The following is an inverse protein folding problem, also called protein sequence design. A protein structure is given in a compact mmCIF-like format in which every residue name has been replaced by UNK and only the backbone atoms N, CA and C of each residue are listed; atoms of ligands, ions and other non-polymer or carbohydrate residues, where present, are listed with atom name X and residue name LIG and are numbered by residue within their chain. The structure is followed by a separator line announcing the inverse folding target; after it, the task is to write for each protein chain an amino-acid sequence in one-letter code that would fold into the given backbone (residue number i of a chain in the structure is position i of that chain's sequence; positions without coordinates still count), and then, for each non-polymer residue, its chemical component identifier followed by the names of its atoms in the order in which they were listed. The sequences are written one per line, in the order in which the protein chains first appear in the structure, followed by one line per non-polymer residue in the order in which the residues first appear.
data_IF_771843528921
#
_entry.id   IF_771843528921
#
_cell.length_a   1.000
_cell.length_b   1.000
_cell.length_c   1.000
_cell.angle_alpha   90.00
_cell.angle_beta   90.00
_cell.angle_gamma   90.00
#
_symmetry.space_group_name_H-M   'P 1'
#
loop_
_entity.id
_entity.type
_entity.pdbx_description
1 polymer ?
#
# COMPACT_ATOMS: atom_id res chain seq x y z
N UNK A 1 22.33 31.50 6.26
CA UNK A 1 21.25 30.46 6.02
C UNK A 1 20.36 30.18 7.85
N UNK A 2 19.20 29.96 6.75
CA UNK A 2 17.91 30.17 7.95
C UNK A 2 17.55 29.04 8.19
N UNK A 3 17.10 28.65 9.25
CA UNK A 3 17.10 26.97 9.88
C UNK A 3 15.60 26.17 9.63
N UNK A 4 15.73 25.21 9.28
CA UNK A 4 14.50 24.17 8.60
C UNK A 4 13.37 24.29 9.21
N UNK A 5 13.12 24.90 10.77
CA UNK A 5 12.11 25.02 11.34
C UNK A 5 11.72 26.67 11.14
N UNK A 6 12.64 27.50 11.17
CA UNK A 6 12.26 29.01 10.69
C UNK A 6 11.51 29.11 9.19
N UNK A 7 12.24 28.21 8.30
CA UNK A 7 11.42 28.10 6.83
C UNK A 7 10.16 27.74 7.07
N UNK A 8 9.66 26.38 7.64
CA UNK A 8 8.55 25.83 7.62
C UNK A 8 7.95 26.86 8.25
N UNK A 9 8.16 27.70 9.47
CA UNK A 9 6.74 29.05 10.15
C UNK A 9 6.96 29.77 8.90
N UNK A 10 7.99 30.55 8.39
CA UNK A 10 7.83 31.01 7.02
C UNK A 10 6.76 30.65 6.01
N UNK A 11 6.39 29.63 5.95
CA UNK A 11 5.85 28.93 4.59
C UNK A 11 4.26 28.84 5.30
N UNK A 12 4.08 28.39 6.50
CA UNK A 12 2.78 28.71 7.55
C UNK A 12 2.21 30.07 7.23
N UNK A 13 3.08 31.22 7.65
CA UNK A 13 2.93 32.65 7.83
C UNK A 13 2.40 32.96 6.62
N UNK A 14 2.95 32.42 5.35
CA UNK A 14 2.90 32.87 3.69
C UNK A 14 1.35 32.24 3.60
N UNK A 15 1.10 31.02 3.45
CA UNK A 15 0.04 29.95 3.39
C UNK A 15 -1.19 30.70 3.65
N UNK A 16 -1.00 31.13 5.29
CA UNK A 16 -1.70 32.04 6.13
C UNK A 16 -2.48 33.36 5.65
N UNK A 17 -1.53 34.03 4.51
CA UNK A 17 -1.95 35.39 3.77
C UNK A 17 -1.20 36.35 4.31
N UNK A 18 -0.36 35.96 5.24
CA UNK A 18 0.73 37.46 5.57
C UNK A 18 1.90 37.31 4.26
N UNK A 19 1.81 38.85 3.81
CA UNK A 19 3.25 39.25 3.69
C UNK A 19 4.33 39.53 4.23
N UNK A 20 5.65 38.43 4.14
CA UNK A 20 7.01 38.13 5.12
C UNK A 20 8.11 38.86 4.32
N UNK A 21 8.71 39.71 5.02
CA UNK A 21 9.70 40.36 4.24
C UNK A 21 10.82 38.97 3.99
N UNK A 22 11.19 39.45 2.67
CA UNK A 22 12.05 38.47 2.07
C UNK A 22 14.05 38.93 2.42
N UNK A 23 14.56 37.67 2.87
CA UNK A 23 15.75 37.99 3.26
C UNK A 23 15.92 38.49 4.91
N UNK A 24 17.11 38.43 5.57
CA UNK A 24 17.62 38.93 6.85
C UNK A 24 17.17 40.08 6.98
N UNK A 25 16.50 40.47 8.03
CA UNK A 25 16.10 41.66 8.78
C UNK A 25 17.06 42.26 9.73
N UNK A 26 17.65 43.52 10.09
CA UNK A 26 17.81 44.04 11.13
C UNK A 26 16.72 45.75 11.53
N UNK A 27 15.99 45.62 12.87
CA UNK A 27 15.97 46.34 13.41
C UNK A 27 16.88 47.28 14.46
N UNK A 28 17.02 48.70 14.14
CA UNK A 28 17.87 49.60 14.91
C UNK A 28 16.86 50.08 16.03
N UNK A 29 17.68 49.46 17.04
CA UNK A 29 16.50 50.16 18.52
C UNK A 29 17.49 50.80 19.55
N UNK A 30 16.83 51.45 20.23
CA UNK A 30 16.91 52.25 20.99
C UNK A 30 18.44 52.35 22.00
N UNK A 31 18.66 53.38 22.96
CA UNK A 31 19.65 52.73 24.26
C UNK A 31 19.32 51.66 24.70
N UNK A 32 20.18 50.44 24.87
CA UNK A 32 20.12 49.49 25.99
C UNK A 32 21.23 49.91 27.08
N UNK A 33 20.69 50.41 28.59
CA UNK A 33 21.38 51.17 29.67
C UNK A 33 22.42 49.47 30.16
N UNK A 34 22.56 48.53 30.35
CA UNK A 34 23.49 47.16 30.09
C UNK A 34 24.39 47.27 29.68
N UNK A 35 23.77 46.85 28.30
CA UNK A 35 25.58 47.08 27.44
C UNK A 35 26.23 48.66 26.78
N UNK A 36 24.93 49.64 27.52
CA UNK A 36 25.35 50.77 27.38
C UNK A 36 26.04 51.35 25.47
N UNK A 37 24.60 50.48 25.09
CA UNK A 37 25.32 50.86 23.35
C UNK A 37 23.58 50.49 22.43
N UNK A 38 23.59 51.15 21.27
CA UNK A 38 22.61 50.74 20.52
C UNK A 38 22.23 49.84 19.75
N UNK A 39 21.47 48.79 20.46
CA UNK A 39 21.46 47.59 19.45
C UNK A 39 21.12 47.16 18.24
N UNK A 40 21.25 46.56 17.02
CA UNK A 40 20.73 46.22 15.56
C UNK A 40 20.14 44.63 16.59
N UNK A 41 18.93 44.80 16.20
CA UNK A 41 18.35 43.01 16.45
C UNK A 41 17.87 42.72 15.39
N UNK A 42 18.07 41.49 14.88
CA UNK A 42 17.51 40.60 13.72
C UNK A 42 17.07 39.73 13.97
N UNK A 43 15.69 39.63 14.33
CA UNK A 43 14.34 38.84 14.52
C UNK A 43 14.35 37.96 13.19
N UNK A 44 13.70 36.95 13.76
CA UNK A 44 14.05 35.55 12.65
C UNK A 44 12.91 35.69 11.49
N UNK A 45 12.09 36.58 11.16
CA UNK A 45 10.14 36.66 10.66
C UNK A 45 10.05 38.26 11.28
N UNK A 46 10.40 38.97 9.85
CA UNK A 46 9.35 40.31 9.42
C UNK A 46 8.35 40.28 8.80
N UNK A 47 6.60 40.37 9.16
CA UNK A 47 5.92 40.74 8.73
C UNK A 47 5.86 42.09 8.20
N UNK A 48 5.49 42.47 6.78
CA UNK A 48 5.58 43.21 5.95
C UNK A 48 4.26 44.01 6.27
N UNK A 49 4.51 45.50 6.08
CA UNK A 49 3.52 46.22 6.22
C UNK A 49 2.87 46.82 7.39
N UNK A 50 3.33 46.21 8.14
CA UNK A 50 2.99 45.95 9.80
C UNK A 50 4.54 46.09 10.58
N UNK A 51 4.07 46.45 12.21
CA UNK A 51 5.47 46.57 12.91
C UNK A 51 5.11 45.48 14.00
N UNK A 52 5.06 44.33 13.06
CA UNK A 52 5.23 42.54 14.03
C UNK A 52 6.08 41.94 13.46
N UNK A 53 6.76 41.78 14.30
CA UNK A 53 7.83 40.36 14.14
C UNK A 53 7.81 39.13 14.90
N UNK A 54 8.43 38.04 14.25
CA UNK A 54 8.24 36.78 15.11
C UNK A 54 9.57 36.33 14.99
N UNK A 55 9.68 35.65 16.74
CA UNK A 55 11.16 34.71 16.81
C UNK A 55 10.35 33.65 17.07
N UNK A 56 11.72 32.75 16.59
CA UNK A 56 11.07 30.97 16.82
C UNK A 56 12.35 30.79 17.47
N UNK A 57 12.10 30.02 19.31
CA UNK A 57 12.64 29.62 20.23
C UNK A 57 12.30 28.72 20.26
N UNK A 58 13.35 27.62 20.22
CA UNK A 58 13.54 26.23 20.56
C UNK A 58 14.51 26.10 21.84
N UNK A 59 13.56 25.35 22.88
CA UNK A 59 14.31 25.10 24.32
C UNK A 59 15.90 24.97 24.25
N UNK A 60 16.17 24.48 23.40
CA UNK A 60 17.73 23.72 23.18
C UNK A 60 18.54 25.03 23.01
N UNK A 61 18.07 26.21 22.65
CA UNK A 61 18.71 27.59 22.39
C UNK A 61 18.63 28.40 23.42
N UNK A 62 17.50 28.57 24.06
CA UNK A 62 16.85 29.80 24.78
C UNK A 62 16.32 29.10 26.30
N UNK A 63 16.41 28.07 26.79
CA UNK A 63 16.28 27.69 28.52
C UNK A 63 17.47 28.22 29.16
N UNK A 64 16.80 28.96 29.90
CA UNK A 64 17.78 30.09 30.50
C UNK A 64 18.06 31.38 30.40
N UNK A 65 17.61 32.26 29.01
CA UNK A 65 17.48 33.29 28.69
C UNK A 65 16.51 33.95 28.52
N UNK A 66 15.34 33.74 29.72
CA UNK A 66 14.42 34.46 29.73
C UNK A 66 14.14 36.03 29.93
N UNK A 67 15.28 36.27 30.88
CA UNK A 67 15.56 37.49 31.25
C UNK A 67 16.16 38.48 29.77
N UNK A 68 17.07 37.88 29.08
CA UNK A 68 17.61 38.68 27.96
C UNK A 68 16.40 38.10 27.17
N UNK A 69 15.45 37.38 26.58
CA UNK A 69 14.32 37.54 26.07
C UNK A 69 13.10 38.17 26.52
N UNK A 70 13.46 38.62 27.56
CA UNK A 70 12.34 40.02 27.75
C UNK A 70 13.24 41.19 27.46
N UNK A 71 14.64 41.45 27.99
CA UNK A 71 15.36 42.73 28.04
C UNK A 71 14.99 42.88 25.65
N UNK A 72 15.23 41.97 25.50
CA UNK A 72 14.65 41.67 23.27
C UNK A 72 13.44 42.62 22.79
N UNK A 73 12.45 41.88 23.74
CA UNK A 73 11.19 42.32 23.52
C UNK A 73 10.88 43.95 24.06
N UNK A 74 11.53 44.85 25.18
CA UNK A 74 11.82 45.88 25.70
C UNK A 74 12.03 46.72 24.64
N UNK A 75 13.17 46.34 24.16
CA UNK A 75 14.05 46.75 23.37
C UNK A 75 13.26 47.09 21.77
N UNK A 76 12.68 45.57 21.27
CA UNK A 76 11.95 46.38 19.98
C UNK A 76 10.55 47.13 20.45
N UNK A 77 9.68 46.59 21.61
CA UNK A 77 8.59 47.28 21.72
C UNK A 77 8.72 49.19 21.66
N UNK A 78 9.74 49.30 22.26
CA UNK A 78 10.55 50.71 22.29
C UNK A 78 11.07 51.00 21.19
N UNK A 79 11.54 50.46 20.19
CA UNK A 79 11.07 50.73 18.43
C UNK A 79 10.06 50.41 17.97
N UNK A 80 9.22 50.78 18.63
CA UNK A 80 7.92 50.39 17.80
C UNK A 80 7.12 49.26 17.49
N UNK A 81 7.87 47.89 17.70
CA UNK A 81 7.61 46.51 16.99
C UNK A 81 6.79 45.85 18.12
N UNK A 82 5.91 45.08 17.96
CA UNK A 82 5.33 43.90 18.59
C UNK A 82 5.85 42.31 18.41
N UNK A 83 6.15 41.57 19.06
CA UNK A 83 6.42 40.65 19.29
C UNK A 83 6.12 39.72 19.42
N UNK A 84 5.95 38.37 18.17
CA UNK A 84 5.25 37.28 18.68
C UNK A 84 6.02 36.00 18.49
N UNK A 85 6.27 35.34 19.68
CA UNK A 85 7.28 34.16 19.84
C UNK A 85 6.67 32.67 20.06
N UNK A 86 7.29 32.23 18.88
CA UNK A 86 6.99 30.92 19.21
C UNK A 86 8.17 29.81 20.01
N UNK A 87 7.37 29.64 21.20
CA UNK A 87 8.24 28.55 22.37
C UNK A 87 8.13 27.34 22.54
N UNK A 88 9.58 26.44 21.68
CA UNK A 88 9.29 25.23 21.84
C UNK A 88 10.10 24.23 22.88
N UNK A 89 9.33 23.38 23.29
CA UNK A 89 10.03 22.04 24.23
C UNK A 89 9.55 22.85 25.36
N UNK A 90 8.43 23.20 25.80
CA UNK A 90 8.00 23.84 27.49
C UNK A 90 8.58 25.19 27.78
N UNK A 91 9.38 26.07 26.95
CA UNK A 91 9.80 27.13 27.54
C UNK A 91 8.57 28.10 28.24
N UNK A 92 8.95 28.44 29.01
CA UNK A 92 7.63 29.90 29.54
C UNK A 92 7.36 30.85 28.41
N UNK A 93 6.53 31.68 28.64
CA UNK A 93 6.00 32.85 27.93
C UNK A 93 7.16 34.16 28.72
N UNK A 94 7.40 34.93 27.94
CA UNK A 94 8.10 36.13 28.39
C UNK A 94 7.03 37.41 27.42
N UNK A 95 6.30 36.99 26.53
CA UNK A 95 5.29 38.22 25.57
C UNK A 95 4.07 37.63 25.64
N UNK A 96 3.28 38.67 25.53
CA UNK A 96 1.45 38.63 25.69
C UNK A 96 0.77 38.12 24.60
N UNK A 97 1.90 38.07 23.41
CA UNK A 97 0.96 37.31 21.89
C UNK A 97 1.86 35.95 22.02
N UNK A 98 2.93 35.52 23.09
CA UNK A 98 3.41 34.03 22.97
C UNK A 98 2.94 32.68 22.52
N UNK A 99 3.18 31.94 21.98
CA UNK A 99 2.89 30.39 21.51
C UNK A 99 3.57 30.13 22.31
N UNK A 100 3.13 29.30 23.14
CA UNK A 100 4.13 27.94 24.06
C UNK A 100 3.64 26.93 23.73
N UNK A 101 4.48 25.72 23.01
CA UNK A 101 4.38 24.55 22.93
C UNK A 101 5.29 23.59 23.61
N UNK A 102 4.34 22.20 24.31
CA UNK A 102 5.31 21.68 25.28
C UNK A 102 6.46 20.89 24.56
N UNK A 103 5.73 20.41 22.99
CA UNK A 103 6.67 19.55 21.88
C UNK A 103 8.03 20.03 22.10
N UNK A 104 9.07 19.45 22.01
CA UNK A 104 10.24 19.93 21.22
C UNK A 104 10.23 20.10 19.85
N UNK A 105 9.32 19.54 18.90
CA UNK A 105 9.61 20.17 17.88
C UNK A 105 8.10 20.98 17.16
N UNK A 106 7.75 21.35 16.36
CA UNK A 106 7.04 22.39 16.01
C UNK A 106 6.22 21.75 15.12
N UNK A 107 4.53 21.81 16.01
CA UNK A 107 3.72 21.04 15.34
C UNK A 107 2.94 21.90 14.33
N UNK A 108 1.93 21.21 13.51
CA UNK A 108 0.41 22.08 12.97
C UNK A 108 -0.19 22.69 14.26
N UNK A 109 -0.87 21.96 15.18
CA UNK A 109 -1.32 23.11 16.27
C UNK A 109 -0.66 24.68 16.65
N UNK A 110 0.91 24.00 16.76
CA UNK A 110 1.65 25.85 17.03
C UNK A 110 1.86 26.50 16.14
N UNK A 111 1.64 25.86 14.83
CA UNK A 111 1.74 26.42 13.41
C UNK A 111 0.67 27.59 12.93
N UNK A 112 -0.79 26.97 13.49
CA UNK A 112 -1.95 27.68 13.48
C UNK A 112 -2.26 28.52 14.48
N UNK A 113 -1.65 28.11 15.93
CA UNK A 113 -1.75 29.41 17.06
C UNK A 113 -0.82 30.49 16.90
N UNK A 114 0.02 30.57 15.94
CA UNK A 114 1.05 31.19 15.56
C UNK A 114 0.47 32.15 14.50
N UNK A 115 -0.09 31.67 13.57
CA UNK A 115 -0.61 32.27 12.73
C UNK A 115 -1.91 33.64 13.23
N UNK A 116 -2.82 32.75 13.93
CA UNK A 116 -3.59 33.48 14.62
C UNK A 116 -2.69 34.62 15.89
N UNK A 117 -1.90 34.29 16.10
CA UNK A 117 -1.35 35.15 17.16
C UNK A 117 -0.43 36.31 16.68
N UNK A 118 -0.19 36.24 15.14
CA UNK A 118 0.25 37.16 14.22
C UNK A 118 -0.88 37.86 14.03
N UNK A 119 -2.40 37.25 13.43
CA UNK A 119 -2.80 38.02 13.23
C UNK A 119 -3.43 39.29 14.28
N UNK A 120 -3.78 38.13 15.44
CA UNK A 120 -4.33 39.24 16.54
C UNK A 120 -3.15 41.00 16.66
N UNK A 121 -1.53 40.01 16.76
CA UNK A 121 -0.68 41.30 16.83
C UNK A 121 -0.67 42.42 15.68
N UNK A 122 -1.17 41.98 14.54
CA UNK A 122 -1.03 42.62 13.03
C UNK A 122 -2.44 43.85 13.28
N UNK A 123 -3.48 43.09 13.48
CA UNK A 123 -4.71 43.82 14.45
C UNK A 123 -5.04 45.33 15.16
N UNK A 124 -3.83 44.68 16.36
CA UNK A 124 -3.96 45.34 16.97
C UNK A 124 -4.55 44.63 18.49
N UNK A 125 -5.07 43.46 18.14
CA UNK A 125 -5.71 43.16 19.33
C UNK A 125 -5.00 43.26 20.56
N UNK A 126 -5.83 42.67 21.97
CA UNK A 126 -4.72 42.62 23.28
C UNK A 126 -4.10 40.82 23.26
N UNK A 127 -2.47 41.03 23.43
CA UNK A 127 -2.29 39.93 23.50
C UNK A 127 -3.02 38.36 24.39
N UNK A 128 -2.95 37.75 23.80
CA UNK A 128 -3.33 36.21 24.80
C UNK A 128 -1.87 34.86 24.16
N UNK A 129 -1.64 34.91 25.38
CA UNK A 129 -0.80 33.58 25.52
C UNK A 129 -1.52 32.09 25.14
N UNK A 130 -0.67 31.28 24.14
CA UNK A 130 -1.70 30.53 23.75
C UNK A 130 -0.35 29.06 24.00
N UNK A 131 -1.15 27.93 24.59
CA UNK A 131 -0.69 27.13 25.48
C UNK A 131 -1.04 25.61 24.31
N UNK A 132 0.22 25.46 24.21
CA UNK A 132 -0.08 23.89 23.07
C UNK A 132 0.33 22.65 23.79
N UNK A 133 -0.29 21.60 24.27
CA UNK A 133 0.07 20.60 25.06
C UNK A 133 0.51 19.63 24.19
N UNK A 134 1.44 18.57 24.57
CA UNK A 134 2.16 17.58 23.95
C UNK A 134 1.22 16.61 23.67
N UNK A 135 0.77 16.31 22.57
CA UNK A 135 -0.24 15.31 22.18
C UNK A 135 0.24 13.65 22.92
N UNK A 136 -0.60 13.28 23.53
CA UNK A 136 0.32 11.53 24.19
C UNK A 136 0.69 10.66 23.44
N UNK A 137 1.63 10.37 23.30
CA UNK A 137 2.40 9.62 21.87
C UNK A 137 1.52 8.37 21.46
N UNK A 138 1.14 8.12 20.22
CA UNK A 138 -0.02 7.46 19.66
C UNK A 138 0.72 5.88 19.47
N UNK A 139 -0.23 5.15 20.00
CA UNK A 139 0.29 4.17 19.91
C UNK A 139 1.61 3.48 18.78
N UNK A 140 2.23 3.04 19.18
CA UNK A 140 3.40 2.41 18.06
C UNK A 140 2.93 1.51 17.30
N UNK A 141 2.34 2.07 15.69
CA UNK A 141 1.26 1.04 15.14
C UNK A 141 2.59 -0.42 15.00
N UNK A 142 2.22 -1.27 15.26
CA UNK A 142 3.20 -2.47 14.98
C UNK A 142 3.24 -2.39 13.14
N UNK A 143 4.48 -2.61 12.83
CA UNK A 143 4.58 -3.22 11.26
C UNK A 143 4.08 -4.19 11.02
N UNK A 144 2.89 -4.57 10.08
CA UNK A 144 2.26 -5.29 9.61
C UNK A 144 3.38 -6.58 9.85
N UNK A 145 2.61 -7.93 10.14
CA UNK A 145 3.80 -8.98 9.27
C UNK A 145 3.64 -8.77 7.83
N UNK A 146 2.14 -8.73 7.18
CA UNK A 146 1.79 -8.87 5.47
C UNK A 146 2.92 -7.77 5.15
N UNK A 147 3.44 -8.17 4.24
CA UNK A 147 4.12 -7.49 3.35
C UNK A 147 3.01 -7.28 2.05
N UNK A 148 3.93 -6.56 1.02
CA UNK A 148 2.62 -6.03 -0.03
C UNK A 148 2.15 -7.03 -0.92
N UNK A 149 0.69 -6.92 -1.36
CA UNK A 149 0.64 -7.83 -2.33
C UNK A 149 0.88 -7.26 -3.79
N UNK A 150 0.92 -7.85 -4.45
CA UNK A 150 1.40 -7.22 -5.80
C UNK A 150 1.17 -8.63 -6.78
N UNK A 151 0.64 -8.11 -7.94
CA UNK A 151 0.32 -8.91 -9.02
C UNK A 151 1.47 -9.98 -9.42
N UNK A 152 1.48 -11.41 -9.85
CA UNK A 152 2.62 -12.00 -9.82
C UNK A 152 2.94 -12.08 -11.60
N UNK A 153 4.39 -12.28 -11.72
CA UNK A 153 5.11 -11.73 -13.20
C UNK A 153 4.62 -12.79 -14.01
N UNK A 154 4.35 -13.76 -14.07
CA UNK A 154 4.90 -15.16 -14.78
C UNK A 154 3.56 -15.60 -14.80
N UNK A 155 2.62 -15.87 -13.64
CA UNK A 155 1.28 -16.77 -13.44
C UNK A 155 -0.15 -16.03 -13.59
N UNK A 156 -0.55 -15.89 -14.78
CA UNK A 156 -1.63 -15.37 -14.57
C UNK A 156 -3.15 -15.60 -13.42
N UNK A 157 -3.57 -14.36 -12.97
CA UNK A 157 -4.71 -14.41 -11.93
C UNK A 157 -3.47 -14.60 -10.49
N UNK A 158 -2.84 -14.53 -10.34
CA UNK A 158 -2.27 -14.36 -9.13
C UNK A 158 -1.58 -13.68 -8.51
N UNK A 159 -0.78 -13.43 -7.17
CA UNK A 159 -0.22 -12.09 -6.66
C UNK A 159 0.84 -13.13 -5.59
N UNK A 160 1.93 -11.77 -6.02
CA UNK A 160 2.76 -12.84 -4.78
C UNK A 160 2.46 -11.90 -3.10
N UNK A 161 2.82 -12.80 -1.90
CA UNK A 161 2.28 -12.63 -1.02
C UNK A 161 3.25 -12.77 -0.01
N UNK A 162 3.74 -12.07 1.07
CA UNK A 162 4.94 -12.38 2.19
C UNK A 162 4.49 -12.32 3.14
N UNK A 163 5.06 -12.60 4.51
CA UNK A 163 4.67 -12.92 5.76
C UNK A 163 5.78 -13.01 6.38
N UNK A 164 6.26 -12.21 7.85
CA UNK A 164 6.95 -12.50 8.69
C UNK A 164 6.71 -12.89 9.34
N UNK A 165 7.70 -14.67 9.34
CA UNK A 165 7.41 -15.73 10.77
C UNK A 165 8.00 -15.01 11.88
N UNK A 166 7.82 -15.64 12.71
CA UNK A 166 8.13 -15.36 14.36
C UNK A 166 9.67 -15.65 14.40
N UNK A 167 10.06 -16.44 13.95
CA UNK A 167 11.37 -16.30 13.77
C UNK A 167 12.28 -15.01 13.05
N UNK A 168 11.49 -14.03 12.25
CA UNK A 168 11.67 -12.56 12.05
C UNK A 168 12.01 -13.06 10.09
N UNK A 169 11.94 -14.33 10.04
CA UNK A 169 12.13 -14.69 8.02
C UNK A 169 10.65 -14.61 7.41
N UNK A 170 11.07 -13.58 6.59
CA UNK A 170 9.32 -13.84 5.71
C UNK A 170 9.54 -14.84 4.55
N UNK A 171 8.57 -15.51 4.25
CA UNK A 171 8.00 -16.53 4.16
C UNK A 171 7.12 -15.87 2.73
N UNK A 172 7.99 -16.07 1.37
CA UNK A 172 7.59 -15.75 0.42
C UNK A 172 6.25 -16.99 -0.28
N UNK A 173 5.58 -16.63 -0.53
CA UNK A 173 3.88 -17.20 -1.07
C UNK A 173 3.45 -16.80 -2.27
N UNK A 174 2.58 -17.04 -3.12
CA UNK A 174 1.63 -16.60 -3.93
C UNK A 174 0.44 -16.91 -3.65
N UNK A 175 -0.97 -16.19 -3.74
CA UNK A 175 -2.31 -16.12 -3.84
C UNK A 175 -2.61 -16.35 -5.22
N UNK A 176 -2.58 -17.61 -5.84
CA UNK A 176 -3.24 -18.05 -7.04
C UNK A 176 -4.60 -17.92 -7.12
N UNK A 177 -5.32 -18.48 -8.48
CA UNK A 177 -6.50 -18.31 -8.99
C UNK A 177 -7.47 -16.89 -8.52
N UNK A 178 -7.00 -16.09 -8.71
CA UNK A 178 -7.93 -14.77 -8.36
C UNK A 178 -7.16 -14.69 -6.73
N UNK A 179 -6.47 -14.96 -5.96
CA UNK A 179 -6.53 -15.08 -4.36
C UNK A 179 -7.56 -16.15 -3.98
N UNK A 180 -7.89 -17.40 -4.35
CA UNK A 180 -8.74 -18.19 -3.63
C UNK A 180 -7.65 -19.24 -2.92
N UNK A 181 -6.72 -19.24 -3.07
CA UNK A 181 -5.66 -20.23 -2.32
C UNK A 181 -4.18 -19.41 -2.45
N UNK A 182 -3.64 -19.99 -0.97
CA UNK A 182 -2.15 -19.81 -1.33
C UNK A 182 -1.53 -20.95 -1.42
N UNK A 183 -0.34 -20.74 -2.24
CA UNK A 183 0.75 -21.60 -2.35
C UNK A 183 2.11 -21.03 -2.11
N UNK A 184 3.17 -22.28 -2.41
CA UNK A 184 4.40 -21.66 -2.84
C UNK A 184 4.61 -22.09 -3.98
N UNK A 185 5.52 -21.06 -4.76
CA UNK A 185 6.11 -21.75 -5.74
C UNK A 185 7.40 -20.93 -6.11
N UNK A 186 8.61 -21.45 -5.92
CA UNK A 186 9.81 -21.27 -6.30
C UNK A 186 10.54 -21.73 -7.36
N UNK A 187 10.79 -21.12 -8.05
CA UNK A 187 11.82 -21.07 -9.33
C UNK A 187 11.43 -21.39 -10.38
N UNK A 188 11.11 -22.43 -11.02
CA UNK A 188 10.85 -23.69 -11.53
C UNK A 188 9.87 -24.29 -11.53
N UNK A 189 9.48 -24.87 -10.30
CA UNK A 189 8.91 -25.88 -9.59
C UNK A 189 7.08 -25.14 -9.59
N UNK A 190 5.91 -26.33 -10.08
CA UNK A 190 4.80 -25.90 -9.81
C UNK A 190 4.13 -25.26 -8.75
N UNK A 191 3.35 -24.46 -8.29
CA UNK A 191 2.89 -24.00 -7.16
C UNK A 191 2.35 -25.10 -6.31
N UNK A 192 2.81 -25.42 -5.20
CA UNK A 192 2.07 -26.19 -4.40
C UNK A 192 1.48 -25.74 -3.32
N UNK A 193 0.15 -26.30 -3.44
CA UNK A 193 -1.02 -25.30 -2.33
C UNK A 193 -0.44 -25.41 -0.59
N UNK A 194 -1.35 -24.35 0.11
CA UNK A 194 -1.24 -24.70 1.35
C UNK A 194 -2.48 -24.65 1.74
N UNK A 195 -3.23 -23.75 1.58
CA UNK A 195 -4.38 -23.56 1.94
C UNK A 195 -5.45 -22.86 1.00
N UNK A 196 -6.86 -22.66 1.86
CA UNK A 196 -8.12 -21.83 0.87
C UNK A 196 -8.10 -20.69 1.79
N UNK A 197 -8.02 -19.25 0.77
CA UNK A 197 -7.93 -18.28 1.07
C UNK A 197 -9.58 -17.52 1.12
N UNK A 198 -9.85 -17.60 -0.25
CA UNK A 198 -11.53 -17.11 -0.27
C UNK A 198 -11.30 -15.52 -0.56
N UNK A 199 -10.35 -14.98 -0.72
CA UNK A 199 -9.99 -13.67 -1.25
C UNK A 199 -10.57 -12.95 -2.74
N UNK A 200 -11.63 -14.35 -3.85
CA UNK A 200 -11.48 -13.97 -4.79
C UNK A 200 -12.91 -13.89 -5.00
N UNK A 201 -14.03 -13.70 -3.71
CA UNK A 201 -15.15 -13.50 -3.06
C UNK A 201 -15.07 -12.30 -3.02
N UNK A 202 -13.93 -11.34 -2.33
CA UNK A 202 -13.70 -10.12 -1.53
C UNK A 202 -13.24 -8.96 -2.70
N UNK A 203 -13.60 -7.90 -1.98
CA UNK A 203 -13.29 -6.49 -3.11
C UNK A 203 -12.01 -6.30 -2.64
N UNK A 204 -10.85 -6.18 -3.68
CA UNK A 204 -9.65 -6.12 -3.86
C UNK A 204 -9.19 -5.11 -2.60
N UNK A 205 -9.50 -4.10 -1.88
CA UNK A 205 -9.24 -3.32 -1.31
C UNK A 205 -9.80 -3.67 0.79
N UNK A 206 -10.53 -4.81 0.72
CA UNK A 206 -10.21 -5.59 1.81
C UNK A 206 -9.02 -7.09 1.60
N UNK A 207 -9.07 -7.09 0.40
CA UNK A 207 -7.91 -8.55 0.76
C UNK A 207 -6.72 -8.58 2.20
N UNK A 208 -6.33 -7.08 2.44
CA UNK A 208 -5.33 -6.90 2.89
C UNK A 208 -5.50 -7.34 4.19
N UNK A 209 -6.99 -6.50 4.76
CA UNK A 209 -7.19 -7.47 6.41
C UNK A 209 -7.56 -8.47 6.17
N UNK A 210 -7.98 -9.16 5.19
CA UNK A 210 -8.74 -10.78 4.99
C UNK A 210 -7.73 -11.32 5.73
N UNK A 211 -6.19 -11.44 4.29
CA UNK A 211 -5.24 -11.96 4.32
C UNK A 211 -4.77 -12.06 5.67
N UNK A 212 -4.30 -10.82 6.36
CA UNK A 212 -3.57 -11.12 7.80
C UNK A 212 -4.37 -11.43 8.78
N UNK A 213 -5.54 -11.27 9.07
CA UNK A 213 -6.40 -12.39 9.51
C UNK A 213 -6.56 -14.00 9.37
N UNK A 214 -6.36 -13.91 8.35
CA UNK A 214 -5.48 -15.58 7.96
C UNK A 214 -4.83 -15.61 8.50
N UNK A 215 -3.90 -15.14 8.06
CA UNK A 215 -2.57 -15.56 8.25
C UNK A 215 -1.79 -15.36 9.80
N UNK A 216 -2.75 -14.65 10.52
CA UNK A 216 -2.22 -14.35 12.19
C UNK A 216 -2.53 -15.57 12.73
N UNK A 217 -3.65 -16.43 11.94
CA UNK A 217 -4.21 -17.69 12.94
C UNK A 217 -2.99 -19.12 12.26
N UNK A 218 -2.48 -18.39 11.52
CA UNK A 218 -1.08 -19.61 10.89
C UNK A 218 -0.21 -19.80 11.63
N UNK A 219 0.22 -20.84 12.55
CA UNK A 219 1.61 -20.87 13.01
C UNK A 219 2.87 -20.79 12.02
N UNK A 220 4.46 -20.86 12.69
CA UNK A 220 5.94 -20.70 11.15
C UNK A 220 5.17 -22.19 10.78
N UNK A 221 4.71 -23.59 11.36
CA UNK A 221 4.74 -24.60 10.41
C UNK A 221 4.16 -25.10 9.90
N UNK A 222 2.53 -23.95 9.84
CA UNK A 222 1.83 -24.25 8.78
C UNK A 222 2.30 -23.98 7.47
N UNK A 223 3.07 -23.30 7.11
CA UNK A 223 3.28 -22.74 5.90
C UNK A 223 4.43 -23.31 4.86
N UNK A 224 3.71 -24.93 5.09
CA UNK A 224 4.33 -25.85 4.26
C UNK A 224 3.41 -25.96 3.36
N UNK A 225 3.60 -27.09 1.74
CA UNK A 225 2.92 -27.09 1.14
C UNK A 225 2.17 -28.60 1.49
N UNK A 226 0.89 -29.14 0.78
CA UNK A 226 -0.19 -30.06 1.39
C UNK A 226 -0.22 -30.85 0.02
N UNK A 227 0.09 -30.45 -1.04
CA UNK A 227 -0.75 -31.14 -2.53
C UNK A 227 -0.49 -30.25 -3.48
N UNK A 228 0.09 -30.73 -4.35
CA UNK A 228 0.23 -30.37 -6.09
C UNK A 228 -1.05 -29.37 -6.39
N UNK A 229 -2.27 -29.74 -6.22
CA UNK A 229 -3.40 -28.89 -6.39
C UNK A 229 -4.02 -28.77 -5.07
N UNK A 230 -5.31 -27.58 -5.09
CA UNK A 230 -5.66 -27.12 -3.81
C UNK A 230 -7.04 -28.44 -3.16
N UNK A 231 -6.88 -29.33 -4.49
CA UNK A 231 -7.72 -30.77 -3.70
C UNK A 231 -7.37 -31.71 -3.70
N UNK A 232 -5.49 -32.06 -3.99
CA UNK A 232 -4.96 -33.38 -3.90
C UNK A 232 -4.04 -33.33 -4.79
N UNK A 233 -2.99 -34.51 -5.37
CA UNK A 233 -1.89 -34.43 -6.16
C UNK A 233 -2.56 -34.78 -7.82
N UNK A 234 -3.50 -35.20 -8.43
CA UNK A 234 -4.21 -35.79 -9.21
C UNK A 234 -5.05 -34.35 -9.73
N UNK A 235 -4.75 -34.29 -10.72
CA UNK A 235 -5.72 -33.56 -11.85
C UNK A 235 -6.81 -33.92 -12.62
N UNK A 236 -5.97 -35.51 -13.09
CA UNK A 236 -7.07 -36.46 -13.61
C UNK A 236 -7.21 -37.65 -12.86
N UNK A 237 -8.80 -38.44 -12.69
CA UNK A 237 -8.76 -39.54 -11.75
C UNK A 237 -9.43 -40.40 -13.03
N UNK A 238 -9.16 -41.68 -12.54
CA UNK A 238 -9.62 -43.02 -13.30
C UNK A 238 -8.01 -43.96 -13.68
N UNK A 239 -8.97 -45.08 -14.34
CA UNK A 239 -8.12 -46.24 -14.61
C UNK A 239 -6.84 -45.95 -15.61
N UNK A 240 -6.82 -44.96 -15.85
CA UNK A 240 -5.69 -44.85 -17.27
C UNK A 240 -5.52 -43.55 -17.06
N UNK A 241 -6.02 -42.44 -15.85
CA UNK A 241 -5.31 -40.96 -15.56
C UNK A 241 -3.79 -41.50 -15.27
N UNK A 242 -2.98 -42.04 -14.65
CA UNK A 242 -1.31 -41.77 -14.68
C UNK A 242 -0.77 -41.32 -16.00
N UNK A 243 -1.36 -41.97 -16.95
CA UNK A 243 -0.73 -42.00 -18.30
C UNK A 243 -0.51 -40.79 -18.94
N UNK A 244 -2.05 -39.47 -18.29
CA UNK A 244 -1.79 -38.29 -18.64
C UNK A 244 -0.62 -37.62 -18.14
N UNK A 245 0.16 -36.81 -18.89
CA UNK A 245 1.69 -36.42 -18.61
C UNK A 245 0.97 -34.57 -18.04
N UNK A 246 0.77 -34.21 -17.01
CA UNK A 246 0.61 -32.76 -16.94
C UNK A 246 1.73 -32.18 -16.68
N UNK A 247 1.88 -31.19 -17.33
CA UNK A 247 3.32 -30.28 -17.56
C UNK A 247 3.64 -29.23 -16.46
N UNK A 248 5.07 -29.91 -16.08
CA UNK A 248 5.50 -28.96 -14.97
C UNK A 248 5.06 -28.00 -14.63
N UNK A 249 4.85 -27.15 -15.55
CA UNK A 249 4.60 -25.22 -15.06
C UNK A 249 2.97 -25.51 -14.88
N UNK A 250 2.58 -26.45 -14.90
CA UNK A 250 1.06 -25.94 -14.99
C UNK A 250 0.80 -25.86 -13.55
N UNK A 251 -0.14 -24.12 -13.86
CA UNK A 251 -0.81 -23.72 -12.53
C UNK A 251 -2.50 -23.12 -13.15
N UNK A 252 -3.42 -23.47 -12.21
CA UNK A 252 -4.70 -23.07 -12.03
C UNK A 252 -5.16 -21.55 -12.42
N UNK A 253 -4.51 -20.63 -12.37
CA UNK A 253 -4.79 -19.63 -12.76
C UNK A 253 -4.37 -18.90 -14.60
N UNK A 254 -4.10 -19.99 -15.35
CA UNK A 254 -3.91 -20.10 -16.62
C UNK A 254 -5.52 -20.07 -16.63
N UNK A 255 -5.32 -19.31 -18.31
CA UNK A 255 -6.70 -20.01 -19.33
C UNK A 255 -6.89 -21.42 -20.15
N UNK A 256 -5.89 -21.76 -20.69
CA UNK A 256 -5.44 -23.02 -21.03
C UNK A 256 -4.48 -23.82 -20.77
N UNK A 257 -4.47 -24.86 -20.83
CA UNK A 257 -2.94 -25.89 -20.95
C UNK A 257 -3.46 -26.99 -22.03
N UNK A 258 -1.92 -27.12 -22.62
CA UNK A 258 -1.97 -28.40 -23.71
C UNK A 258 -1.21 -29.52 -22.77
N UNK A 259 -1.92 -30.52 -22.62
CA UNK A 259 -1.38 -31.85 -22.10
C UNK A 259 -0.89 -32.94 -23.12
N UNK A 260 -0.16 -33.95 -22.72
CA UNK A 260 -0.68 -35.29 -23.58
C UNK A 260 -0.57 -36.62 -23.03
N UNK A 261 -0.85 -37.66 -23.56
CA UNK A 261 -1.50 -38.61 -22.50
C UNK A 261 -1.61 -40.24 -23.73
N UNK A 262 -1.34 -40.78 -23.35
CA UNK A 262 -1.55 -42.67 -24.09
C UNK A 262 -2.54 -43.07 -23.24
N UNK A 263 -3.86 -42.91 -23.21
CA UNK A 263 -4.65 -43.53 -23.30
C UNK A 263 -5.47 -44.66 -24.09
N UNK A 264 -5.17 -45.99 -23.91
CA UNK A 264 -5.33 -46.93 -24.93
C UNK A 264 -6.97 -46.90 -25.06
N UNK A 265 -7.23 -47.10 -26.16
CA UNK A 265 -8.79 -47.00 -26.88
C UNK A 265 -9.45 -46.05 -26.88
N UNK A 266 -8.88 -45.17 -26.34
CA UNK A 266 -9.40 -43.32 -26.45
C UNK A 266 -10.20 -42.60 -27.90
N UNK A 267 -11.15 -42.61 -28.19
CA UNK A 267 -11.90 -42.44 -29.30
C UNK A 267 -13.12 -41.69 -29.05
N UNK A 268 -13.95 -41.04 -27.74
CA UNK A 268 -14.44 -40.13 -27.69
C UNK A 268 -13.89 -39.37 -25.97
N UNK A 269 -14.52 -38.03 -26.15
CA UNK A 269 -14.75 -37.07 -24.84
C UNK A 269 -15.70 -36.62 -24.47
N UNK A 270 -15.82 -35.93 -23.30
CA UNK A 270 -16.57 -35.17 -23.09
C UNK A 270 -15.63 -33.78 -22.60
N UNK A 271 -16.30 -33.24 -22.01
CA UNK A 271 -15.71 -31.74 -21.43
C UNK A 271 -15.29 -32.22 -20.01
N UNK A 272 -15.46 -33.30 -19.70
CA UNK A 272 -14.95 -33.69 -17.94
C UNK A 272 -14.12 -35.28 -18.11
N UNK A 273 -14.46 -35.92 -19.21
CA UNK A 273 -13.74 -37.26 -19.27
C UNK A 273 -13.51 -37.52 -20.81
N UNK A 274 -12.74 -38.56 -20.73
CA UNK A 274 -11.72 -39.25 -22.32
C UNK A 274 -12.01 -40.73 -21.95
N UNK A 275 -12.63 -41.27 -23.12
CA UNK A 275 -13.80 -42.83 -23.07
C UNK A 275 -12.65 -43.66 -24.11
N UNK A 276 -12.85 -44.80 -23.53
CA UNK A 276 -12.60 -45.99 -25.01
C UNK A 276 -14.41 -46.11 -24.80
N UNK A 277 -14.74 -45.97 -26.00
CA UNK A 277 -16.80 -46.00 -26.46
C UNK A 277 -17.60 -45.60 -25.25
N UNK A 278 -18.03 -46.13 -24.30
CA UNK A 278 -18.37 -45.57 -22.79
C UNK A 278 -17.67 -45.97 -21.90
N UNK A 279 -16.75 -46.63 -21.99
CA UNK A 279 -16.15 -46.62 -20.86
C UNK A 279 -14.76 -45.53 -20.27
N UNK A 280 -15.44 -44.64 -19.23
CA UNK A 280 -14.34 -43.43 -18.66
C UNK A 280 -13.03 -43.81 -18.40
N UNK A 281 -11.73 -43.77 -19.21
CA UNK A 281 -10.55 -44.17 -18.97
C UNK A 281 -9.81 -43.42 -18.12
N UNK A 282 -10.06 -42.21 -18.37
CA UNK A 282 -9.31 -40.49 -17.32
C UNK A 282 -10.84 -39.84 -17.26
N UNK A 283 -10.17 -38.51 -16.22
CA UNK A 283 -11.37 -37.69 -16.06
C UNK A 283 -10.99 -36.74 -15.29
N UNK A 284 -11.13 -35.59 -15.88
CA UNK A 284 -11.04 -34.54 -14.64
C UNK A 284 -11.74 -34.81 -13.37
N UNK A 285 -10.41 -34.01 -12.48
CA UNK A 285 -10.87 -34.09 -10.81
C UNK A 285 -12.32 -33.45 -11.11
N UNK A 286 -13.15 -34.06 -10.17
CA UNK A 286 -14.37 -33.11 -10.09
C UNK A 286 -14.16 -31.66 -9.69
N UNK A 287 -13.12 -31.18 -8.64
CA UNK A 287 -13.29 -29.90 -8.14
C UNK A 287 -12.39 -28.96 -9.36
N UNK A 288 -11.43 -29.69 -10.34
CA UNK A 288 -11.17 -29.04 -11.31
C UNK A 288 -12.26 -28.29 -12.13
N UNK A 289 -13.17 -29.59 -12.67
CA UNK A 289 -14.56 -29.22 -13.11
C UNK A 289 -15.12 -28.08 -12.60
N UNK A 290 -15.97 -28.38 -11.45
CA UNK A 290 -16.27 -27.28 -10.82
C UNK A 290 -15.32 -26.04 -11.01
N UNK A 291 -14.30 -25.81 -10.70
CA UNK A 291 -13.70 -24.86 -11.15
C UNK A 291 -13.68 -24.09 -12.45
N UNK A 292 -14.58 -25.05 -13.46
CA UNK A 292 -14.43 -24.29 -14.62
C UNK A 292 -13.51 -25.07 -15.87
N UNK A 293 -12.37 -25.76 -15.10
CA UNK A 293 -11.94 -26.62 -16.17
C UNK A 293 -12.32 -27.74 -16.91
N UNK A 294 -11.95 -27.76 -18.03
CA UNK A 294 -12.45 -28.81 -19.20
C UNK A 294 -11.68 -29.27 -20.35
N UNK A 295 -11.93 -30.40 -20.51
CA UNK A 295 -11.35 -30.76 -21.93
C UNK A 295 -11.99 -30.02 -22.79
N UNK A 296 -11.20 -29.37 -23.57
CA UNK A 296 -11.59 -28.59 -24.63
C UNK A 296 -11.85 -29.16 -25.87
N UNK A 297 -10.70 -30.20 -26.51
CA UNK A 297 -10.05 -30.64 -27.13
C UNK A 297 -9.02 -32.38 -27.19
N UNK A 298 -9.48 -33.27 -27.77
CA UNK A 298 -8.55 -34.12 -27.90
C UNK A 298 -7.94 -34.78 -29.18
N UNK A 299 -7.07 -34.65 -29.58
CA UNK A 299 -6.27 -34.92 -31.01
C UNK A 299 -5.76 -35.98 -30.61
N UNK A 300 -5.75 -36.65 -31.98
CA UNK A 300 -4.74 -38.07 -31.78
C UNK A 300 -3.32 -37.84 -33.19
N UNK A 301 -2.04 -37.79 -32.02
CA UNK A 301 -0.71 -37.42 -32.78
C UNK A 301 0.19 -38.35 -32.76
N UNK A 302 0.70 -38.39 -33.76
CA UNK A 302 2.15 -39.71 -34.37
C UNK A 302 3.70 -38.75 -33.59
N UNK A 303 4.02 -39.66 -32.64
CA UNK A 303 5.26 -39.50 -31.92
C UNK A 303 6.36 -40.67 -32.37
N UNK A 304 6.98 -39.64 -32.16
CA UNK A 304 8.82 -40.90 -32.16
C UNK A 304 8.56 -42.10 -31.26
N UNK A 305 7.76 -41.89 -30.50
CA UNK A 305 7.32 -43.87 -29.35
C UNK A 305 5.89 -43.83 -29.70
N UNK A 306 5.50 -43.81 -30.65
CA UNK A 306 4.12 -44.21 -30.85
C UNK A 306 3.33 -43.37 -31.03
N UNK A 307 2.09 -43.68 -31.07
CA UNK A 307 0.51 -42.58 -30.99
C UNK A 307 0.74 -42.14 -29.85
N UNK A 308 0.06 -40.82 -29.70
CA UNK A 308 -0.08 -40.32 -28.18
C UNK A 308 -1.65 -39.33 -28.39
N UNK A 309 -1.77 -39.10 -27.44
CA UNK A 309 -2.95 -37.86 -27.48
C UNK A 309 -2.47 -36.86 -26.82
N UNK A 310 -2.72 -35.34 -27.50
CA UNK A 310 -2.59 -33.83 -27.40
C UNK A 310 -4.36 -33.65 -26.31
N UNK A 311 -4.08 -33.39 -25.27
CA UNK A 311 -4.94 -32.64 -24.84
C UNK A 311 -5.32 -31.50 -24.88
N UNK A 312 -6.30 -30.60 -25.10
CA UNK A 312 -6.44 -29.22 -24.31
C UNK A 312 -6.99 -29.31 -23.54
N UNK A 313 -7.05 -28.35 -22.27
CA UNK A 313 -7.69 -27.52 -21.68
C UNK A 313 -7.91 -26.14 -21.53
N UNK A 314 -9.19 -26.13 -21.40
CA UNK A 314 -9.53 -24.60 -21.27
C UNK A 314 -10.10 -24.43 -20.10
N UNK A 315 -9.98 -23.05 -19.12
CA UNK A 315 -10.54 -22.27 -18.21
C UNK A 315 -11.91 -21.81 -18.98
N UNK A 316 -12.70 -21.76 -17.86
CA UNK A 316 -14.00 -21.08 -18.36
C UNK A 316 -14.84 -20.59 -16.91
N UNK A 317 -14.83 -19.30 -16.26
CA UNK A 317 -15.26 -18.84 -15.47
C UNK A 317 -16.95 -19.43 -14.91
N UNK A 318 -16.93 -20.32 -14.11
CA UNK A 318 -18.28 -20.90 -14.41
C UNK A 318 -19.67 -19.60 -14.01
N UNK A 319 -19.08 -18.32 -13.36
CA UNK A 319 -20.08 -17.38 -13.47
C UNK A 319 -20.90 -16.90 -15.38
N UNK A 320 -19.56 -17.07 -15.55
CA UNK A 320 -20.25 -17.11 -17.37
C UNK A 320 -21.06 -18.32 -17.99
N UNK A 321 -22.33 -18.17 -17.69
CA UNK A 321 -22.40 -19.31 -18.80
C UNK A 321 -22.67 -18.49 -19.89
N UNK A 322 -22.84 -19.49 -21.02
CA UNK A 322 -23.01 -18.91 -22.54
C UNK A 322 -23.83 -17.80 -22.76
N UNK A 323 -23.80 -16.55 -22.49
CA UNK A 323 -24.25 -15.74 -23.32
C UNK A 323 -24.78 -16.31 -24.84
N UNK A 324 -26.23 -16.33 -24.84
CA UNK A 324 -26.79 -17.19 -26.11
C UNK A 324 -25.73 -16.06 -27.44
N UNK A 325 -25.09 -16.77 -27.88
CA UNK A 325 -24.73 -15.62 -29.50
C UNK A 325 -25.42 -16.89 -30.18
N UNK A 326 -26.44 -16.14 -30.27
CA UNK A 326 -27.26 -15.89 -31.85
C UNK A 326 -26.81 -16.90 -32.98
N UNK A 327 -28.03 -18.03 -32.86
CA UNK A 327 -28.02 -19.10 -34.10
C UNK A 327 -28.32 -18.47 -34.95
N UNK A 328 -28.58 -16.91 -35.72
CA UNK A 328 -28.83 -16.57 -36.66
C UNK A 328 -27.62 -15.92 -37.47
N UNK A 329 -26.37 -15.99 -37.44
CA UNK A 329 -25.01 -15.87 -37.35
C UNK A 329 -24.53 -16.56 -38.55
N UNK A 330 -24.79 -18.12 -38.54
CA UNK A 330 -24.30 -19.24 -38.98
C UNK A 330 -24.87 -19.87 -39.94
N UNK A 331 -26.25 -19.17 -40.52
CA UNK A 331 -27.32 -19.57 -41.74
C UNK A 331 -26.88 -18.44 -42.82
N UNK A 332 -26.64 -16.93 -42.66
CA UNK A 332 -25.90 -16.33 -43.59
C UNK A 332 -24.41 -16.50 -44.97
N UNK A 333 -23.99 -17.25 -44.72
CA UNK A 333 -22.83 -17.83 -45.54
C UNK A 333 -22.77 -18.87 -45.76
N UNK A 334 -24.27 -19.48 -46.24
CA UNK A 334 -23.95 -20.67 -47.33
C UNK A 334 -24.90 -20.47 -48.45
N UNK A 335 -25.75 -19.40 -48.85
CA UNK A 335 -26.65 -18.90 -49.79
C UNK A 335 -25.50 -17.89 -50.85
N UNK A 336 -24.40 -17.69 -50.82
CA UNK A 336 -23.90 -17.38 -51.88
C UNK A 336 -22.61 -17.51 -52.80
N UNK A 337 -22.73 -18.74 -53.44
CA UNK A 337 -22.40 -19.37 -55.03
C UNK A 337 -22.72 -20.23 -55.85
N UNK A 338 -23.47 -19.69 -56.68
CA UNK A 338 -23.74 -20.63 -57.73
C UNK A 338 -24.63 -21.05 -57.83
N UNK A 339 -25.29 -20.00 -59.02
CA UNK A 339 -26.02 -20.39 -60.64
C UNK A 339 -26.62 -19.07 -60.99
#
# INVERSE_FOLDING_TARGET
MTSQTEQRVRDKLIAAGFTVHKGRSAIQCGHEPQRNNFPILTPDILISKSKVCVEVDPAHTHVGKEKDDRTRNQLLAAAGWQVVRLRIGGLGPVGEHDVVAESESVTNEAMDALASAVSDAVVGRPGIIRRIAKKAPTAVRQKSRLGAIAEHKYYENAFYVSWQLNSGRAQRMVAMDHGRYLAIAEGWDPPQFICHLGLDELPRKQWRTALQDILAQMSDTDFVPRSRFPWGDELFIGEQASTVRVHPKFYLGASAWELTANIVGANVFSEAAICADRDVQAELHPEAVQRGWRIAAVGQCKGKYGDYQEIQLLWRSPLQAPTGVDESEALAASNNVGH
#
